data_IF_995016384998
#
_entry.id   IF_995016384998
#
_cell.length_a   1.000
_cell.length_b   1.000
_cell.length_c   1.000
_cell.angle_alpha   90.00
_cell.angle_beta   90.00
_cell.angle_gamma   90.00
#
_symmetry.space_group_name_H-M   'P 1'
#
loop_
_entity.id
_entity.type
_entity.pdbx_description
1 polymer ?
#
# COMPACT_ATOMS: atom_id res chain seq x y z
N UNK A 1 -2.84 17.33 -25.38
CA UNK A 1 -2.97 16.13 -24.17
C UNK A 1 -4.16 15.09 -24.31
N UNK A 2 -4.51 14.01 -24.26
CA UNK A 2 -5.37 13.49 -23.68
C UNK A 2 -6.17 13.54 -22.15
N UNK A 3 -7.48 13.92 -22.10
CA UNK A 3 -8.14 14.24 -20.49
C UNK A 3 -7.45 12.38 -19.09
N UNK A 4 -6.93 11.82 -19.90
CA UNK A 4 -6.22 10.86 -18.97
C UNK A 4 -5.51 10.86 -18.38
N UNK A 5 -4.27 11.10 -19.37
CA UNK A 5 -2.98 11.80 -19.23
C UNK A 5 -2.65 13.17 -18.42
N UNK A 6 -3.60 14.17 -18.62
CA UNK A 6 -3.75 15.83 -17.62
C UNK A 6 -4.55 15.42 -16.31
N UNK A 7 -5.21 13.99 -15.95
CA UNK A 7 -5.43 13.54 -14.88
C UNK A 7 -4.14 13.12 -13.84
N UNK A 8 -3.60 12.14 -15.21
CA UNK A 8 -2.36 11.16 -14.70
C UNK A 8 -1.30 12.84 -13.79
N UNK A 9 -0.88 13.25 -14.64
CA UNK A 9 0.16 14.50 -14.46
C UNK A 9 -0.26 15.20 -12.86
N UNK A 10 -1.74 15.65 -12.99
CA UNK A 10 -1.95 16.06 -11.93
C UNK A 10 -1.84 16.09 -10.88
N UNK A 11 -2.32 14.61 -10.51
CA UNK A 11 -2.37 13.25 -9.39
C UNK A 11 -0.84 13.44 -9.15
N UNK A 12 0.51 13.15 -10.04
CA UNK A 12 1.65 12.89 -9.92
C UNK A 12 2.07 13.79 -9.44
N UNK A 13 1.90 14.95 -10.03
CA UNK A 13 2.90 16.09 -9.47
C UNK A 13 3.40 16.57 -7.73
N UNK A 14 2.65 16.33 -7.09
CA UNK A 14 2.64 16.44 -5.77
C UNK A 14 3.54 15.12 -5.59
N UNK A 15 3.11 13.38 -5.81
CA UNK A 15 3.98 12.71 -5.84
C UNK A 15 5.20 12.71 -6.13
N UNK A 16 5.41 13.19 -7.26
CA UNK A 16 6.86 13.31 -7.95
C UNK A 16 7.54 14.75 -6.83
N UNK A 17 6.85 15.59 -6.43
CA UNK A 17 7.77 16.34 -5.52
C UNK A 17 8.02 15.70 -4.21
N UNK A 18 7.02 14.70 -3.95
CA UNK A 18 7.51 14.22 -2.36
C UNK A 18 8.46 13.18 -2.25
N UNK A 19 8.23 12.47 -2.78
CA UNK A 19 9.98 11.04 -3.42
C UNK A 19 10.94 11.65 -3.76
N UNK A 20 11.97 11.24 -3.49
CA UNK A 20 13.35 11.67 -3.57
C UNK A 20 14.01 10.69 -4.61
N UNK A 21 13.24 10.03 -5.56
CA UNK A 21 13.24 9.46 -6.83
C UNK A 21 12.25 8.95 -7.52
N UNK A 22 12.37 8.97 -8.99
CA UNK A 22 11.66 8.54 -9.60
C UNK A 22 12.01 6.64 -9.89
N UNK A 23 10.86 5.87 -10.07
CA UNK A 23 11.39 4.58 -10.27
C UNK A 23 12.39 4.09 -11.79
N UNK A 24 13.24 3.45 -10.85
CA UNK A 24 14.31 3.16 -12.13
C UNK A 24 13.51 2.68 -13.43
N UNK A 25 14.71 2.92 -14.56
CA UNK A 25 13.71 2.54 -16.05
C UNK A 25 13.82 0.68 -16.12
N UNK A 26 15.06 0.53 -15.23
CA UNK A 26 15.18 -1.54 -14.94
C UNK A 26 14.21 -2.14 -14.34
N UNK A 27 14.02 -1.47 -13.60
CA UNK A 27 12.80 -1.69 -12.59
C UNK A 27 11.51 -2.32 -13.67
N UNK A 28 11.41 -1.30 -14.62
CA UNK A 28 9.98 -1.20 -16.18
C UNK A 28 10.62 -1.95 -16.66
N UNK A 29 11.63 -2.30 -17.10
CA UNK A 29 12.32 -3.30 -18.16
C UNK A 29 12.15 -4.89 -17.35
N UNK A 30 12.16 -4.59 -16.17
CA UNK A 30 11.70 -6.08 -15.67
C UNK A 30 10.69 -6.37 -15.21
N UNK A 31 9.73 -5.38 -15.07
CA UNK A 31 7.87 -5.14 -14.29
C UNK A 31 7.08 -5.81 -15.60
N UNK A 32 7.84 -5.24 -17.01
CA UNK A 32 6.84 -5.62 -18.18
C UNK A 32 7.11 -6.84 -18.72
N UNK A 33 7.81 -7.73 -18.23
CA UNK A 33 8.30 -8.94 -18.82
C UNK A 33 7.25 -10.05 -18.57
N UNK A 34 6.70 -10.67 -19.41
CA UNK A 34 5.83 -11.66 -19.28
C UNK A 34 5.62 -12.83 -18.35
N UNK A 35 7.37 -12.91 -17.99
CA UNK A 35 7.46 -14.42 -17.04
C UNK A 35 7.41 -13.64 -15.65
N UNK A 36 7.59 -12.30 -15.42
CA UNK A 36 7.25 -11.38 -13.53
C UNK A 36 5.42 -11.14 -13.82
N UNK A 37 4.81 -11.41 -14.68
CA UNK A 37 3.50 -11.07 -14.75
C UNK A 37 2.80 -11.57 -13.37
N UNK A 38 2.93 -12.88 -12.66
CA UNK A 38 2.27 -13.48 -12.14
C UNK A 38 3.22 -13.36 -10.43
N UNK A 39 4.11 -12.46 -10.48
CA UNK A 39 5.27 -12.41 -9.28
C UNK A 39 4.78 -11.05 -9.11
N UNK A 40 4.51 -10.40 -10.12
CA UNK A 40 3.62 -8.71 -9.84
C UNK A 40 2.89 -8.56 -9.33
N UNK A 41 1.46 -9.21 -10.04
CA UNK A 41 -0.01 -9.07 -9.93
C UNK A 41 -0.24 -9.89 -8.37
N UNK A 42 0.67 -11.22 -8.13
CA UNK A 42 0.34 -11.72 -6.81
C UNK A 42 1.23 -10.95 -5.85
N UNK A 43 1.75 -10.77 -5.91
CA UNK A 43 3.05 -9.69 -4.80
C UNK A 43 1.95 -8.31 -4.85
N UNK A 44 1.88 -7.56 -5.79
CA UNK A 44 0.56 -6.67 -5.53
C UNK A 44 -1.01 -7.12 -4.73
N UNK A 45 -1.20 -8.00 -5.06
CA UNK A 45 -2.58 -8.30 -4.01
C UNK A 45 -2.04 -8.73 -2.81
N UNK A 46 -0.71 -9.01 -2.37
CA UNK A 46 -0.26 -9.13 -1.09
C UNK A 46 -0.27 -7.69 -0.42
N UNK A 47 0.12 -6.77 -1.27
CA UNK A 47 0.52 -5.11 -1.10
C UNK A 47 -0.27 -4.64 -0.74
N UNK A 48 -1.90 -5.17 -0.80
CA UNK A 48 -3.07 -4.81 -0.95
C UNK A 48 -3.60 -5.47 0.77
N UNK A 49 -3.67 -6.11 0.63
CA UNK A 49 -3.56 -7.07 2.11
C UNK A 49 -2.90 -5.98 3.55
N UNK A 50 -1.49 -5.87 3.21
CA UNK A 50 -0.66 -5.66 4.09
C UNK A 50 -0.61 -4.37 4.13
N UNK A 51 -1.49 -3.23 3.30
CA UNK A 51 -1.68 -1.93 3.57
C UNK A 51 -2.83 -2.03 4.61
N UNK A 52 -4.16 -2.45 4.26
CA UNK A 52 -4.87 -2.85 5.58
C UNK A 52 -4.55 -3.48 6.61
N UNK A 53 -3.78 -4.53 6.57
CA UNK A 53 -2.83 -4.85 8.07
C UNK A 53 -2.48 -3.55 8.70
N UNK A 54 -1.73 -3.10 7.81
CA UNK A 54 -0.84 -1.89 8.57
C UNK A 54 -2.04 -1.34 9.17
N UNK A 55 -2.80 -0.51 8.65
CA UNK A 55 -3.91 0.44 9.02
C UNK A 55 -5.06 -0.24 10.28
N UNK A 56 -5.31 -1.70 9.92
CA UNK A 56 -5.91 -2.17 11.33
C UNK A 56 -4.93 -2.28 12.67
N UNK A 57 -3.81 -2.38 12.36
CA UNK A 57 -2.86 -2.07 13.71
C UNK A 57 -2.84 -0.27 13.55
N UNK A 58 -2.24 0.23 13.46
CA UNK A 58 -2.64 1.65 13.75
C UNK A 58 -3.71 1.89 14.48
N UNK A 59 -5.07 1.43 13.79
CA UNK A 59 -6.18 2.08 14.68
C UNK A 59 -6.34 0.87 15.78
N UNK A 60 -6.10 -0.39 15.69
CA UNK A 60 -5.84 -1.25 16.98
C UNK A 60 -4.94 -0.60 17.95
N UNK A 61 -3.45 -0.18 17.76
CA UNK A 61 -2.69 0.33 19.00
C UNK A 61 -2.91 1.58 19.79
N UNK A 62 -3.79 2.59 18.60
CA UNK A 62 -3.37 3.76 19.07
C UNK A 62 -5.36 4.21 19.19
N UNK A 63 -6.10 3.83 18.25
CA UNK A 63 -7.63 4.79 18.48
C UNK A 63 -9.11 3.38 18.92
N UNK A 64 -8.39 2.71 19.17
CA UNK A 64 -10.16 1.84 19.64
C UNK A 64 -9.81 0.65 20.54
N UNK A 65 -10.87 0.70 21.29
CA UNK A 65 -10.43 -0.39 22.77
C UNK A 65 -10.29 -1.75 21.94
N UNK A 66 -10.12 -2.88 23.21
CA UNK A 66 -10.14 -4.32 22.22
C UNK A 66 -10.99 -5.18 22.01
N UNK A 67 -12.35 -4.50 22.06
CA UNK A 67 -13.22 -5.30 21.42
C UNK A 67 -13.59 -5.09 20.03
N UNK A 68 -13.34 -3.87 19.90
CA UNK A 68 -13.52 -2.94 18.65
C UNK A 68 -11.87 -3.66 17.90
N UNK A 69 -11.13 -3.66 18.49
CA UNK A 69 -9.83 -4.20 18.07
C UNK A 69 -10.26 -5.81 17.43
N UNK A 70 -11.24 -6.68 17.96
CA UNK A 70 -11.04 -7.90 17.51
C UNK A 70 -12.29 -8.18 16.31
N UNK A 71 -12.99 -6.90 16.57
CA UNK A 71 -13.89 -6.53 15.05
C UNK A 71 -12.95 -6.22 13.75
N UNK A 72 -11.83 -5.67 13.87
CA UNK A 72 -11.09 -5.65 12.88
C UNK A 72 -10.44 -6.63 11.97
N UNK A 73 -9.79 -7.46 13.28
CA UNK A 73 -8.87 -8.50 13.32
C UNK A 73 -10.47 -10.00 12.50
N UNK A 74 -11.36 -9.91 12.67
CA UNK A 74 -12.36 -10.53 12.14
C UNK A 74 -13.16 -10.19 10.71
N UNK A 75 -12.66 -8.91 10.33
CA UNK A 75 -12.53 -8.51 9.13
C UNK A 75 -11.74 -8.75 8.04
N UNK A 76 -10.05 -8.57 8.90
CA UNK A 76 -9.21 -9.42 7.89
C UNK A 76 -9.05 -11.21 7.53
N UNK A 77 -9.93 -11.46 8.34
CA UNK A 77 -9.42 -13.24 8.68
C UNK A 77 -10.06 -13.63 7.55
N UNK A 78 -11.21 -13.35 6.19
CA UNK A 78 -11.10 -13.76 5.08
C UNK A 78 -9.62 -14.14 3.97
N UNK A 79 -9.33 -12.73 4.13
CA UNK A 79 -8.15 -12.53 3.36
C UNK A 79 -6.39 -12.40 3.56
N UNK A 80 -6.71 -12.66 5.38
CA UNK A 80 -5.63 -13.71 5.50
C UNK A 80 -5.16 -14.90 5.35
N UNK A 81 -6.87 -15.86 5.39
CA UNK A 81 -7.15 -17.42 5.13
C UNK A 81 -6.70 -17.43 3.40
N UNK A 82 -6.87 -16.47 2.68
CA UNK A 82 -6.82 -16.86 1.50
C UNK A 82 -4.85 -16.16 0.96
N UNK A 83 -4.65 -15.54 2.15
CA UNK A 83 -2.94 -15.48 1.40
C UNK A 83 -2.20 -15.72 2.62
N UNK A 84 -2.11 -16.20 3.65
CA UNK A 84 -1.05 -17.30 4.26
C UNK A 84 -2.04 -18.70 4.61
N UNK A 85 -2.85 -19.02 3.93
CA UNK A 85 -3.84 -20.90 3.85
C UNK A 85 -3.16 -21.08 3.08
N UNK A 86 -3.15 -22.39 3.00
CA UNK A 86 -2.71 -23.63 2.19
C UNK A 86 -3.78 -24.23 1.09
N UNK A 87 -4.75 -23.01 1.19
CA UNK A 87 -5.84 -23.19 0.06
C UNK A 87 -6.36 -22.00 -0.42
N UNK A 88 -6.40 -21.51 -1.42
CA UNK A 88 -6.99 -20.42 -1.64
C UNK A 88 -7.69 -20.01 -2.55
N UNK A 89 -9.28 -20.50 -1.49
CA UNK A 89 -9.96 -20.75 -2.45
C UNK A 89 -10.51 -19.58 -2.18
N UNK A 90 -11.59 -18.42 -4.03
CA UNK A 90 -12.25 -17.64 -3.87
C UNK A 90 -13.87 -17.55 -2.90
N UNK A 91 -13.88 -18.59 -2.44
CA UNK A 91 -15.45 -18.65 -2.43
C UNK A 91 -16.20 -18.00 -1.61
N UNK A 92 -14.89 -16.94 -0.27
CA UNK A 92 -15.15 -16.44 0.86
C UNK A 92 -15.82 -14.53 0.53
N UNK A 93 -14.87 -14.43 -1.44
CA UNK A 93 -15.59 -13.12 -1.96
C UNK A 93 -16.27 -13.06 -2.45
N UNK A 94 -17.20 -14.06 -3.03
CA UNK A 94 -18.47 -14.53 -3.86
C UNK A 94 -19.62 -14.08 -3.30
N UNK A 95 -19.40 -12.74 -3.04
CA UNK A 95 -20.96 -12.71 -2.02
C UNK A 95 -21.18 -11.13 -1.46
N UNK A 96 -22.39 -10.37 -0.72
CA UNK A 96 -22.48 -9.06 -0.25
C UNK A 96 -22.04 -9.45 1.17
N UNK A 97 -21.27 -8.69 1.51
CA UNK A 97 -19.88 -8.03 2.63
C UNK A 97 -18.73 -8.85 3.38
N UNK A 98 -18.05 -8.72 2.80
CA UNK A 98 -16.65 -8.35 3.97
C UNK A 98 -16.54 -6.70 4.25
N UNK A 99 -17.32 -6.94 4.93
CA UNK A 99 -17.44 -5.37 6.01
C UNK A 99 -17.40 -5.38 7.09
N UNK A 100 -17.31 -4.02 8.08
CA UNK A 100 -17.28 -4.26 9.68
C UNK A 100 -18.75 -4.96 9.99
N UNK A 101 -18.36 -5.99 11.24
CA UNK A 101 -19.55 -6.48 11.87
C UNK A 101 -20.34 -5.36 12.77
N UNK A 102 -19.40 -4.15 13.45
CA UNK A 102 -19.80 -3.63 14.61
C UNK A 102 -19.43 -2.24 14.03
N UNK A 103 -19.57 -1.62 14.61
CA UNK A 103 -18.99 0.16 15.04
C UNK A 103 -17.45 0.26 15.51
N UNK A 104 -16.62 0.75 15.23
CA UNK A 104 -15.27 0.86 16.29
C UNK A 104 -16.08 2.16 17.24
N UNK A 105 -15.36 1.34 18.76
CA UNK A 105 -15.37 2.61 19.92
C UNK A 105 -14.53 3.40 19.89
N UNK A 106 -14.08 3.99 19.73
CA UNK A 106 -13.00 5.27 20.13
C UNK A 106 -12.23 5.09 21.64
N UNK A 107 -11.14 4.76 21.68
CA UNK A 107 -10.57 5.22 23.01
C UNK A 107 -10.65 7.17 23.56
N UNK A 108 -10.59 7.14 24.50
CA UNK A 108 -10.86 8.88 25.09
C UNK A 108 -9.69 9.85 25.02
N UNK A 109 -8.48 8.33 25.27
CA UNK A 109 -7.27 9.31 25.36
C UNK A 109 -6.23 9.36 24.41
N UNK A 110 -6.97 9.69 23.56
CA UNK A 110 -6.45 10.05 21.82
C UNK A 110 -7.41 10.57 21.82
N UNK A 111 -6.31 11.70 21.19
CA UNK A 111 -7.33 13.53 20.87
C UNK A 111 -7.68 13.07 19.53
N UNK A 112 -6.78 12.24 18.53
CA UNK A 112 -6.67 12.30 17.03
C UNK A 112 -8.00 10.95 16.79
N UNK A 113 -7.90 10.18 17.64
CA UNK A 113 -8.39 8.89 17.62
C UNK A 113 -9.59 9.07 16.50
N UNK A 114 -10.68 9.84 16.39
CA UNK A 114 -11.82 9.90 15.63
C UNK A 114 -11.53 9.51 14.19
N UNK A 115 -10.52 10.98 13.85
CA UNK A 115 -9.70 11.03 13.00
C UNK A 115 -9.23 10.20 12.17
N UNK A 116 -8.14 9.41 12.98
CA UNK A 116 -7.16 8.09 12.76
C UNK A 116 -8.09 6.54 11.97
N UNK A 117 -9.07 6.57 12.86
CA UNK A 117 -10.53 5.90 12.73
C UNK A 117 -10.95 6.00 11.23
N UNK A 118 -11.26 7.25 10.97
CA UNK A 118 -12.27 7.76 9.87
C UNK A 118 -11.29 7.12 8.76
N UNK A 119 -10.22 7.94 8.32
CA UNK A 119 -9.95 7.96 7.39
C UNK A 119 -9.00 6.21 6.87
N UNK A 120 -8.64 5.81 8.08
CA UNK A 120 -7.84 4.29 8.04
C UNK A 120 -9.15 3.09 7.82
N UNK A 121 -9.98 2.96 8.34
CA UNK A 121 -11.49 2.22 7.91
C UNK A 121 -11.61 2.85 6.68
N UNK A 122 -11.67 3.97 5.59
CA UNK A 122 -11.62 4.04 4.62
C UNK A 122 -10.86 3.57 3.53
N UNK A 123 -9.10 3.36 3.84
CA UNK A 123 -8.51 2.98 3.43
C UNK A 123 -8.64 1.40 3.57
N UNK A 124 -8.97 0.77 4.50
CA UNK A 124 -9.16 -0.27 4.48
C UNK A 124 -9.79 -0.99 3.56
N UNK A 125 -10.86 -0.30 3.69
CA UNK A 125 -12.16 -0.51 2.78
C UNK A 125 -12.00 -0.47 0.86
N UNK A 126 -10.82 0.24 1.13
CA UNK A 126 -10.66 0.63 -0.74
C UNK A 126 -9.34 -0.40 -0.63
N UNK A 127 -8.37 -0.78 -0.26
CA UNK A 127 -7.54 -1.86 -0.49
C UNK A 127 -7.99 -3.10 -0.42
N UNK A 128 -8.86 -3.33 0.58
CA UNK A 128 -9.97 -4.87 0.17
C UNK A 128 -10.65 -5.02 -1.13
N UNK A 129 -11.22 -3.43 -1.66
CA UNK A 129 -11.50 -3.90 -2.70
C UNK A 129 -10.49 -4.13 -4.21
N UNK A 130 -9.12 -3.48 -3.81
CA UNK A 130 -8.53 -3.45 -5.29
C UNK A 130 -7.55 -4.82 -4.76
N UNK A 131 -7.54 -5.36 -3.46
CA UNK A 131 -7.01 -6.73 -2.92
C UNK A 131 -8.35 -7.72 -4.11
N UNK A 132 -9.45 -7.84 -4.00
CA UNK A 132 -10.75 -8.30 -4.87
C UNK A 132 -10.55 -8.20 -6.29
N UNK A 133 -10.45 -7.05 -6.74
CA UNK A 133 -9.97 -6.97 -8.46
C UNK A 133 -8.41 -7.52 -8.75
N UNK A 134 -7.56 -7.24 -7.71
CA UNK A 134 -6.40 -7.65 -8.34
C UNK A 134 -6.63 -9.52 -8.57
N UNK A 135 -7.45 -10.09 -7.13
CA UNK A 135 -7.55 -11.85 -7.50
C UNK A 135 -9.14 -11.90 -8.63
N UNK A 136 -9.46 -11.25 -8.86
CA UNK A 136 -10.41 -11.29 -10.25
C UNK A 136 -9.42 -11.63 -11.23
N UNK A 137 -8.43 -10.42 -11.61
CA UNK A 137 -7.61 -10.27 -12.60
C UNK A 137 -6.51 -11.90 -12.52
N UNK A 138 -6.13 -12.04 -11.68
CA UNK A 138 -5.71 -13.44 -11.29
C UNK A 138 -6.22 -14.56 -11.36
N UNK A 139 -7.60 -14.71 -11.30
CA UNK A 139 -8.41 -15.63 -11.74
C UNK A 139 -8.47 -16.05 -13.15
N UNK A 140 -8.87 -15.07 -13.75
CA UNK A 140 -9.71 -14.35 -15.24
C UNK A 140 -8.49 -14.50 -16.64
N UNK A 141 -7.13 -14.75 -15.34
CA UNK A 141 -5.56 -14.76 -16.16
C UNK A 141 -5.03 -16.17 -16.18
N UNK A 142 -6.28 -17.19 -15.76
CA UNK A 142 -5.30 -18.37 -15.00
C UNK A 142 -3.96 -18.41 -14.58
N UNK A 143 -3.94 -17.56 -13.61
CA UNK A 143 -2.56 -16.86 -12.84
C UNK A 143 -2.52 -18.14 -11.63
N UNK A 144 -1.25 -18.69 -11.79
CA UNK A 144 -1.88 -19.74 -10.15
C UNK A 144 -1.11 -18.75 -8.91
N UNK A 145 -2.08 -19.09 -8.06
CA UNK A 145 -1.79 -17.98 -6.70
C UNK A 145 -0.43 -18.83 -5.94
N UNK A 146 0.33 -18.22 -5.33
CA UNK A 146 1.14 -18.93 -4.31
C UNK A 146 1.80 -17.35 -3.93
N UNK A 147 2.53 -18.43 -2.31
CA UNK A 147 2.92 -17.67 -1.17
C UNK A 147 3.84 -17.14 -1.59
N UNK A 148 4.31 -15.83 -1.92
CA UNK A 148 5.32 -14.98 -1.58
C UNK A 148 5.86 -14.36 -0.61
N UNK A 149 7.52 -14.70 -0.81
CA UNK A 149 7.65 -13.62 0.73
C UNK A 149 7.96 -12.36 0.40
N UNK A 150 7.82 -11.47 1.24
CA UNK A 150 7.57 -10.50 1.18
C UNK A 150 8.95 -9.62 1.09
N UNK A 151 9.08 -8.50 0.02
CA UNK A 151 9.98 -8.36 -0.08
C UNK A 151 10.81 -6.99 1.28
N UNK A 152 12.14 -6.77 0.52
CA UNK A 152 12.63 -5.40 1.77
C UNK A 152 12.28 -4.58 2.04
N UNK A 153 11.74 -3.94 1.19
CA UNK A 153 11.01 -2.15 1.05
C UNK A 153 10.81 -1.93 2.30
N UNK A 154 9.46 -2.72 2.83
CA UNK A 154 8.37 -1.74 4.19
C UNK A 154 9.43 -2.41 5.45
N UNK A 155 10.25 -3.13 5.45
CA UNK A 155 10.93 -3.46 6.61
C UNK A 155 12.37 -2.88 6.22
N UNK A 156 12.47 -2.31 5.11
CA UNK A 156 13.54 -1.46 5.41
C UNK A 156 13.17 0.19 5.81
N UNK A 157 12.41 0.67 5.26
CA UNK A 157 11.64 1.65 5.77
C UNK A 157 11.74 1.71 7.29
N UNK A 158 10.85 0.63 7.92
CA UNK A 158 10.50 0.31 9.59
C UNK A 158 12.21 0.72 9.64
N UNK A 159 12.97 0.33 9.79
CA UNK A 159 14.07 0.65 10.72
C UNK A 159 14.54 1.97 10.44
N UNK A 160 13.69 2.82 9.83
CA UNK A 160 14.13 4.21 9.94
C UNK A 160 13.06 5.00 11.21
N UNK A 161 11.89 4.18 11.58
CA UNK A 161 11.32 4.44 12.73
C UNK A 161 11.41 4.61 13.94
N UNK A 162 11.04 6.20 14.69
CA UNK A 162 11.51 6.00 16.45
C UNK A 162 10.65 5.18 17.04
N UNK A 163 11.51 4.59 18.45
CA UNK A 163 10.60 3.63 19.38
C UNK A 163 10.08 4.66 20.54
N UNK A 164 10.16 5.49 20.48
CA UNK A 164 9.17 6.50 21.84
C UNK A 164 7.94 7.19 20.98
N UNK A 165 6.96 7.09 21.87
CA UNK A 165 5.19 7.32 21.38
C UNK A 165 5.40 9.38 22.18
N UNK A 166 5.18 9.97 20.45
CA UNK A 166 4.24 10.01 19.51
C UNK A 166 4.95 9.67 18.57
N UNK A 167 6.41 9.64 18.39
CA UNK A 167 7.25 9.63 17.33
C UNK A 167 7.54 8.59 16.47
N UNK A 168 7.11 7.47 17.21
CA UNK A 168 7.06 5.98 16.26
C UNK A 168 5.34 6.06 15.66
N UNK A 169 4.11 6.76 16.05
CA UNK A 169 2.93 6.57 15.36
C UNK A 169 3.21 7.66 14.13
N UNK A 170 4.17 8.82 14.40
CA UNK A 170 3.93 10.05 13.22
C UNK A 170 4.89 9.20 12.20
N UNK A 171 6.11 8.56 12.73
CA UNK A 171 7.17 7.77 12.01
C UNK A 171 6.31 6.92 10.31
N UNK A 172 5.82 6.03 11.30
CA UNK A 172 4.43 5.28 10.56
C UNK A 172 3.54 5.53 9.87
N UNK A 173 3.26 6.76 9.81
CA UNK A 173 2.18 7.55 9.31
C UNK A 173 2.73 7.91 8.04
N UNK A 174 4.07 8.27 8.54
CA UNK A 174 5.22 9.11 7.05
C UNK A 174 5.70 7.89 6.40
N UNK A 175 5.78 6.43 6.82
CA UNK A 175 6.25 5.62 5.81
C UNK A 175 5.02 5.50 4.93
N UNK A 176 3.61 5.03 5.34
CA UNK A 176 2.36 4.62 4.88
C UNK A 176 2.42 5.73 4.13
N UNK A 177 2.71 6.82 4.27
CA UNK A 177 2.68 7.96 3.13
C UNK A 177 3.91 7.73 2.09
N UNK A 178 4.93 7.19 2.18
CA UNK A 178 5.74 6.93 0.98
C UNK A 178 5.60 5.49 0.30
N UNK A 179 5.13 4.63 1.03
CA UNK A 179 4.36 3.00 0.40
C UNK A 179 3.53 3.83 -0.73
N UNK A 180 2.19 4.43 -0.39
CA UNK A 180 1.37 4.86 -0.97
C UNK A 180 1.56 6.02 -2.23
N UNK A 181 2.37 6.55 -1.97
CA UNK A 181 3.21 7.88 -2.86
C UNK A 181 3.73 6.58 -3.76
N UNK A 182 4.89 5.88 -3.40
CA UNK A 182 5.65 5.21 -4.48
C UNK A 182 4.51 4.02 -5.54
N UNK A 183 3.94 3.65 -4.74
CA UNK A 183 2.74 2.35 -5.51
C UNK A 183 2.17 3.35 -6.47
N UNK A 184 1.41 4.53 -6.32
CA UNK A 184 1.14 5.40 -7.44
C UNK A 184 2.14 5.90 -8.74
N UNK A 185 3.36 6.21 -8.03
CA UNK A 185 3.60 6.27 -9.06
C UNK A 185 4.93 5.25 -10.26
N UNK A 186 4.76 4.18 -9.42
CA UNK A 186 5.07 2.82 -10.33
C UNK A 186 3.96 2.52 -11.19
N UNK A 187 2.57 2.62 -10.66
CA UNK A 187 1.26 2.33 -11.37
C UNK A 187 1.25 2.86 -12.83
N UNK A 188 1.27 4.18 -11.98
CA UNK A 188 1.87 5.05 -13.34
C UNK A 188 2.71 4.91 -14.60
N UNK A 189 3.83 4.59 -13.56
CA UNK A 189 4.90 4.57 -15.11
C UNK A 189 5.22 3.35 -15.99
N UNK A 190 4.05 1.84 -15.06
CA UNK A 190 4.27 0.63 -15.56
C UNK A 190 3.14 0.64 -16.53
N UNK A 191 2.36 0.95 -16.24
CA UNK A 191 0.69 1.01 -16.80
C UNK A 191 0.72 1.28 -18.87
N UNK A 192 1.77 2.25 -18.99
CA UNK A 192 1.81 2.31 -20.85
C UNK A 192 2.51 1.12 -20.99
N UNK A 193 2.89 -0.23 -20.58
CA UNK A 193 3.60 -1.22 -20.83
C UNK A 193 2.60 -2.29 -20.77
N UNK A 194 1.93 -2.19 -20.09
CA UNK A 194 1.03 -3.07 -19.86
C UNK A 194 -0.32 -3.62 -20.76
N UNK A 195 -0.94 -4.51 -21.18
CA UNK A 195 -2.39 -4.85 -22.03
C UNK A 195 -2.85 -3.95 -21.67
N UNK A 196 -4.53 -3.45 -22.37
CA UNK A 196 -5.27 -2.58 -22.19
C UNK A 196 -6.56 -2.65 -20.73
N UNK A 197 -6.49 -4.09 -20.35
CA UNK A 197 -7.40 -4.29 -19.21
C UNK A 197 -6.19 -3.73 -18.30
N UNK A 198 -5.17 -4.56 -17.92
CA UNK A 198 -4.26 -3.98 -16.54
C UNK A 198 -4.24 -2.58 -17.02
N UNK A 199 -3.74 -2.16 -18.18
CA UNK A 199 -3.35 -0.55 -18.23
C UNK A 199 -4.59 0.58 -17.64
N UNK A 200 -6.02 -0.38 -17.68
CA UNK A 200 -6.87 0.76 -17.52
C UNK A 200 -7.38 0.53 -16.12
N UNK A 201 -6.56 -1.05 -15.54
CA UNK A 201 -6.86 -0.84 -13.84
C UNK A 201 -5.72 -0.37 -12.97
N UNK A 202 -4.07 -0.05 -13.95
CA UNK A 202 -3.78 0.81 -12.82
C UNK A 202 -4.00 1.70 -12.75
N UNK A 203 -4.32 2.54 -13.56
CA UNK A 203 -4.94 4.03 -14.03
C UNK A 203 -6.16 4.24 -12.62
N UNK A 204 -6.91 3.16 -12.97
CA UNK A 204 -7.69 3.57 -12.24
C UNK A 204 -7.34 3.52 -10.67
N UNK A 205 -6.51 3.07 -10.32
CA UNK A 205 -5.86 2.91 -8.72
C UNK A 205 -5.29 4.41 -8.40
N UNK A 206 -4.83 5.07 -8.99
CA UNK A 206 -3.82 6.51 -8.74
C UNK A 206 -4.65 7.10 -8.06
N UNK A 207 -5.77 7.33 -8.19
CA UNK A 207 -7.15 8.47 -7.43
C UNK A 207 -6.91 7.95 -5.88
N UNK A 208 -6.87 6.16 -5.16
CA UNK A 208 -6.87 6.34 -4.30
C UNK A 208 -6.30 6.44 -3.63
N UNK A 209 -4.96 5.92 -4.32
CA UNK A 209 -3.48 5.76 -3.56
C UNK A 209 -2.84 7.59 -3.46
N UNK A 210 -3.32 8.26 -4.81
CA UNK A 210 -2.76 9.64 -4.32
C UNK A 210 -3.88 9.88 -2.87
N UNK A 211 -4.86 9.67 -2.79
CA UNK A 211 -5.61 10.21 -1.77
C UNK A 211 -4.98 9.46 -0.10
N UNK A 212 -4.30 7.95 -0.25
CA UNK A 212 -4.38 7.58 0.89
C UNK A 212 -2.55 8.14 1.09
N UNK A 213 -1.51 8.53 0.47
CA UNK A 213 -0.80 9.51 0.75
C UNK A 213 -0.97 10.69 1.44
N UNK A 214 -1.79 11.31 0.80
CA UNK A 214 -2.00 12.57 1.46
C UNK A 214 -2.93 12.42 2.52
N UNK A 215 -3.83 11.65 2.82
CA UNK A 215 -4.43 11.51 4.27
C UNK A 215 -3.05 11.15 5.47
N UNK A 216 -2.34 9.98 5.09
CA UNK A 216 -1.68 9.60 5.93
C UNK A 216 -0.43 10.90 6.29
N UNK A 217 -0.18 11.71 5.02
CA UNK A 217 0.50 12.85 5.55
C UNK A 217 -0.41 13.65 6.49
N UNK A 218 -1.50 14.19 6.13
CA UNK A 218 -2.19 14.96 7.10
C UNK A 218 -2.28 14.28 8.76
N UNK A 219 -2.75 13.27 8.66
CA UNK A 219 -2.62 12.34 9.62
C UNK A 219 -1.12 12.48 10.66
N UNK A 220 -0.02 12.47 10.07
CA UNK A 220 0.87 13.03 10.61
C UNK A 220 1.45 14.01 11.01
N UNK A 221 1.16 15.21 10.30
CA UNK A 221 0.71 16.24 10.30
C UNK A 221 0.50 17.16 12.03
N UNK A 222 -1.10 16.22 11.80
CA UNK A 222 -1.76 16.73 12.71
C UNK A 222 -1.49 15.88 14.30
N UNK A 223 -0.91 14.79 14.46
CA UNK A 223 -0.62 14.15 15.44
C UNK A 223 0.70 14.81 15.89
N UNK A 224 2.03 15.01 15.06
CA UNK A 224 2.85 15.70 15.66
C UNK A 224 2.91 17.32 15.82
N UNK A 225 1.74 18.16 15.93
CA UNK A 225 1.46 19.49 16.04
C UNK A 225 3.07 20.43 15.51
N UNK A 226 4.01 19.83 15.34
CA UNK A 226 4.59 20.48 14.50
C UNK A 226 5.10 20.08 13.21
N UNK A 227 6.20 20.97 12.30
CA UNK A 227 6.44 20.87 11.30
C UNK A 227 7.51 19.46 11.00
N UNK A 228 7.40 18.53 10.33
CA UNK A 228 7.03 17.23 9.70
C UNK A 228 8.21 17.32 8.42
N UNK A 229 8.91 18.24 7.96
CA UNK A 229 9.62 18.28 7.16
C UNK A 229 10.38 17.61 6.69
N UNK A 230 12.03 17.82 7.98
CA UNK A 230 12.95 17.15 8.00
C UNK A 230 12.86 15.59 8.48
N UNK A 231 11.51 15.28 8.80
CA UNK A 231 11.28 14.23 9.21
C UNK A 231 10.92 13.33 8.11
N UNK A 232 10.17 13.83 7.23
CA UNK A 232 9.85 13.43 5.83
C UNK A 232 11.10 12.71 5.17
N UNK A 233 12.25 14.46 5.34
CA UNK A 233 13.23 14.11 4.32
C UNK A 233 14.46 12.87 5.00
N UNK A 234 14.34 12.76 6.26
CA UNK A 234 15.18 11.47 6.75
C UNK A 234 14.68 10.12 5.88
N UNK A 235 13.47 10.00 6.23
CA UNK A 235 12.59 8.52 5.82
C UNK A 235 12.54 8.63 4.23
N UNK A 236 12.11 9.50 3.48
CA UNK A 236 12.69 9.68 2.23
C UNK A 236 13.87 9.40 1.50
N UNK A 237 14.79 9.35 2.30
CA UNK A 237 16.46 9.28 1.57
C UNK A 237 16.67 7.97 1.85
N UNK A 238 16.02 7.32 2.44
CA UNK A 238 15.87 5.86 3.20
C UNK A 238 14.97 4.89 2.22
N UNK A 239 14.16 5.63 1.76
CA UNK A 239 13.47 5.12 0.62
C UNK A 239 14.19 5.21 -1.03
N UNK A 240 14.39 5.90 -0.98
CA UNK A 240 15.05 6.22 -2.18
C UNK A 240 16.47 5.47 -2.40
N UNK A 241 16.73 5.43 -1.16
CA UNK A 241 18.18 4.22 -0.99
C UNK A 241 17.93 2.89 -1.52
N UNK A 242 16.48 2.76 -0.63
CA UNK A 242 16.25 1.22 -0.82
C UNK A 242 15.21 0.99 -2.12
N UNK A 243 14.68 1.94 -3.06
CA UNK A 243 14.21 1.83 -4.50
C UNK A 243 15.90 1.48 -5.12
N UNK A 244 16.97 2.43 -4.82
CA UNK A 244 17.99 2.87 -6.19
C UNK A 244 19.17 1.69 -6.42
N UNK A 245 18.60 1.02 -4.67
CA UNK A 245 19.93 0.00 -4.69
C UNK A 245 19.42 -1.06 -5.43
N UNK A 246 20.36 -2.40 -5.36
CA UNK A 246 20.35 -3.34 -6.20
C UNK A 246 19.40 -4.36 -5.49
N UNK A 247 19.03 -5.42 -5.73
CA UNK A 247 17.59 -6.48 -4.79
C UNK A 247 17.56 -7.78 -6.09
N UNK A 248 17.95 -8.57 -5.39
CA UNK A 248 17.67 -10.17 -5.82
C UNK A 248 16.21 -10.81 -5.38
N UNK A 249 15.49 -10.01 -5.49
CA UNK A 249 13.94 -10.34 -5.50
C UNK A 249 13.11 -9.42 -6.41
N UNK A 250 12.67 -9.62 -7.44
CA UNK A 250 11.36 -8.81 -8.44
C UNK A 250 10.29 -8.70 -7.13
N UNK A 251 9.77 -7.56 -6.65
CA UNK A 251 8.65 -7.34 -5.99
C UNK A 251 7.83 -6.01 -6.55
N UNK A 252 6.95 -5.52 -6.10
CA UNK A 252 5.90 -4.11 -6.71
C UNK A 252 7.10 -3.38 -5.94
N UNK A 253 7.65 -2.95 -4.84
CA UNK A 253 8.46 -2.01 -4.17
C UNK A 253 9.95 -2.35 -4.47
N UNK A 254 10.11 -3.73 -4.89
CA UNK A 254 11.64 -3.90 -4.96
C UNK A 254 12.48 -2.92 -5.53
N UNK A 255 13.88 -3.41 -5.15
CA UNK A 255 15.05 -1.92 -5.83
C UNK A 255 15.49 -2.15 -7.34
N UNK A 256 16.68 -1.85 -7.61
CA UNK A 256 17.30 -1.92 -9.52
C UNK A 256 17.39 -3.60 -8.95
N UNK A 257 16.61 -4.36 -10.28
CA UNK A 257 16.88 -6.04 -9.88
C UNK A 257 17.92 -6.03 -10.61
N UNK A 258 18.70 -7.68 -10.02
CA UNK A 258 20.15 -7.95 -10.26
C UNK A 258 20.16 -9.05 -11.21
N UNK A 259 19.17 -9.44 -11.87
CA UNK A 259 18.61 -10.18 -13.39
C UNK A 259 18.58 -9.90 -14.13
N UNK A 260 19.97 -9.16 -14.19
CA UNK A 260 20.21 -8.93 -15.46
C UNK A 260 21.05 -9.84 -16.21
N UNK A 261 21.08 -10.16 -17.41
CA UNK A 261 21.41 -11.41 -18.25
C UNK A 261 20.88 -11.49 -19.40
#
# INVERSE_FOLDING_TARGET
MNDTQRMIDELLSPIKTFLQCDTPDSWIEEAKKPENLTTLLVDHCNCELKASQTAMWLIRKHAVDADSGKVLLAWSKPYEDFVYGKVHSTEAFHGKKNGLSAPLVPKTNFVHGQELIDKMVRLIKEEFHHFEQVLEIIEQRDIPYSNLCAGRYAKGLMKAVRTHEPATLIDKLIVGAYIEARSCERFAKLAPYLDEELKKFYISLLRSEARHYQDYLILAEQIAGEDITERVKVIGTREAELINSHDDSFRFHSGVPTFSA
#
